data_IF_350719194941
#
_entry.id   IF_350719194941
#
_cell.length_a   1.000
_cell.length_b   1.000
_cell.length_c   1.000
_cell.angle_alpha   90.00
_cell.angle_beta   90.00
_cell.angle_gamma   90.00
#
_symmetry.space_group_name_H-M   'P 1'
#
loop_
_entity.id
_entity.type
_entity.pdbx_description
1 polymer ?
#
# COMPACT_ATOMS: atom_id res chain seq x y z
N UNK A 1 17.59 -31.85 27.31
CA UNK A 1 16.48 -31.69 26.41
C UNK A 1 15.98 -30.67 27.45
N UNK A 2 15.53 -29.53 26.65
CA UNK A 2 14.48 -28.32 27.24
C UNK A 2 12.93 -28.50 26.55
N UNK A 3 12.66 -29.23 27.87
CA UNK A 3 11.10 -29.55 27.17
C UNK A 3 10.23 -28.09 27.11
N UNK A 4 10.17 -27.77 26.04
CA UNK A 4 9.17 -26.62 25.78
C UNK A 4 8.16 -27.03 26.12
N UNK A 5 7.20 -26.48 27.04
CA UNK A 5 6.40 -26.48 27.73
C UNK A 5 5.24 -25.83 26.66
N UNK A 6 4.28 -26.25 26.19
CA UNK A 6 3.45 -25.72 25.30
C UNK A 6 2.75 -24.69 25.81
N UNK A 7 3.11 -23.22 25.26
CA UNK A 7 2.81 -22.13 25.77
C UNK A 7 1.09 -22.04 25.70
N UNK A 8 0.20 -21.56 26.89
CA UNK A 8 -0.71 -21.95 26.40
C UNK A 8 -1.53 -20.16 25.50
N UNK A 9 -2.48 -20.90 24.56
CA UNK A 9 -2.94 -19.86 23.55
C UNK A 9 -3.27 -18.32 24.15
N UNK A 10 -3.78 -18.78 25.45
CA UNK A 10 -3.71 -17.02 26.24
C UNK A 10 -2.46 -16.41 26.60
N UNK A 11 -1.41 -17.39 27.02
CA UNK A 11 0.07 -16.69 27.13
C UNK A 11 0.67 -16.35 26.22
N UNK A 12 0.26 -16.75 24.94
CA UNK A 12 1.43 -16.39 23.58
C UNK A 12 0.19 -14.87 23.23
N UNK A 13 -1.40 -14.87 23.70
CA UNK A 13 -1.73 -13.12 22.97
C UNK A 13 -1.32 -12.25 24.39
N UNK A 14 -1.06 -13.01 26.30
CA UNK A 14 -0.45 -11.50 26.44
C UNK A 14 0.94 -10.96 26.36
N UNK A 15 1.59 -12.29 25.35
CA UNK A 15 3.01 -11.90 24.97
C UNK A 15 3.23 -11.36 23.86
N UNK A 16 2.14 -11.34 22.66
CA UNK A 16 1.95 -10.46 21.95
C UNK A 16 1.74 -9.37 22.17
N UNK A 17 0.63 -9.33 23.05
CA UNK A 17 -0.28 -7.87 23.16
C UNK A 17 1.55 -6.94 24.08
N UNK A 18 2.16 -7.66 24.77
CA UNK A 18 3.12 -6.62 25.33
C UNK A 18 4.50 -6.26 24.54
N UNK A 19 4.96 -7.52 23.37
CA UNK A 19 5.32 -6.66 22.03
C UNK A 19 5.06 -5.63 21.69
N UNK A 20 3.37 -5.64 20.85
CA UNK A 20 3.12 -4.59 20.41
C UNK A 20 3.47 -3.33 21.18
N UNK A 21 2.92 -3.29 22.49
CA UNK A 21 3.21 -2.07 23.38
C UNK A 21 4.69 -1.59 23.85
N UNK A 22 5.51 -2.72 24.25
CA UNK A 22 6.75 -2.23 24.13
C UNK A 22 7.56 -1.55 22.92
N UNK A 23 6.88 -2.01 22.03
CA UNK A 23 6.83 -1.74 20.49
C UNK A 23 6.71 -0.33 20.35
N UNK A 24 5.39 0.05 20.74
CA UNK A 24 4.72 1.52 20.84
C UNK A 24 5.36 2.19 21.67
N UNK A 25 5.68 1.97 23.02
CA UNK A 25 6.61 2.72 23.89
C UNK A 25 8.06 3.34 23.03
N UNK A 26 8.23 2.41 22.43
CA UNK A 26 9.59 3.08 21.33
C UNK A 26 9.57 4.36 20.80
N UNK A 27 8.42 4.82 20.52
CA UNK A 27 7.75 5.82 19.50
C UNK A 27 8.04 5.71 17.99
N UNK A 28 7.73 4.29 17.71
CA UNK A 28 8.13 3.58 16.49
C UNK A 28 7.62 4.52 15.28
N UNK A 29 7.68 4.63 13.81
CA UNK A 29 6.62 5.34 12.76
C UNK A 29 5.81 4.40 12.50
N UNK A 30 4.62 4.87 12.89
CA UNK A 30 3.19 3.90 12.68
C UNK A 30 3.40 3.90 11.10
N UNK A 31 3.15 2.29 10.62
CA UNK A 31 2.67 2.94 9.20
C UNK A 31 1.67 3.09 9.26
N UNK A 32 0.68 3.74 8.07
CA UNK A 32 -0.20 4.05 8.27
C UNK A 32 -0.79 3.41 6.09
N UNK A 33 -2.08 3.33 6.32
CA UNK A 33 -3.06 2.71 5.22
C UNK A 33 -3.72 3.69 4.79
N UNK A 34 -3.79 4.75 4.16
CA UNK A 34 -5.15 5.77 3.75
C UNK A 34 -5.04 6.48 4.80
N UNK A 35 -4.66 7.00 5.30
CA UNK A 35 -3.73 7.97 6.42
C UNK A 35 -4.94 7.31 7.82
N UNK A 36 -5.21 5.59 8.07
CA UNK A 36 -5.48 5.22 9.03
C UNK A 36 -4.38 4.35 9.37
N UNK A 37 -4.40 4.12 10.89
CA UNK A 37 -3.15 2.90 11.43
C UNK A 37 -3.21 1.68 10.47
N UNK A 38 -2.49 1.51 9.65
CA UNK A 38 -2.21 -0.14 8.77
C UNK A 38 -1.96 -1.47 10.55
N UNK A 39 -3.19 -1.60 10.71
CA UNK A 39 -3.15 -3.15 11.71
C UNK A 39 -2.25 -4.25 11.35
N UNK A 40 -2.70 -4.69 9.45
CA UNK A 40 -2.46 -5.94 9.24
C UNK A 40 -0.72 -5.40 9.63
N UNK A 41 -0.10 -4.40 8.56
CA UNK A 41 1.34 -4.21 8.42
C UNK A 41 2.15 -4.60 9.98
N UNK A 42 1.44 -3.64 11.26
CA UNK A 42 1.83 -4.32 12.44
C UNK A 42 1.90 -5.37 13.16
N UNK A 43 0.93 -6.08 12.61
CA UNK A 43 0.99 -7.72 12.99
C UNK A 43 1.82 -8.39 12.31
N UNK A 44 2.33 -8.26 10.61
CA UNK A 44 2.91 -8.46 10.30
C UNK A 44 4.51 -8.37 10.65
N UNK A 45 4.93 -7.14 11.50
CA UNK A 45 5.76 -7.19 11.72
C UNK A 45 6.21 -7.64 12.81
N UNK A 46 5.46 -7.89 13.56
CA UNK A 46 5.25 -8.69 15.09
C UNK A 46 4.89 -9.85 14.71
N UNK A 47 4.89 -10.37 13.65
CA UNK A 47 4.33 -12.32 13.31
C UNK A 47 3.56 -12.72 14.15
N UNK A 48 2.30 -11.97 14.19
CA UNK A 48 1.20 -12.04 15.01
C UNK A 48 -0.47 -12.41 14.18
N UNK A 49 -0.93 -13.17 14.39
CA UNK A 49 -2.11 -13.83 13.57
C UNK A 49 -2.57 -12.18 13.65
N UNK A 50 -3.61 -12.02 12.46
CA UNK A 50 -4.68 -11.23 12.43
C UNK A 50 -6.73 -11.49 13.70
N UNK A 51 -6.31 -12.73 13.61
CA UNK A 51 -7.34 -13.62 14.53
C UNK A 51 -6.88 -13.49 16.10
N UNK A 52 -5.78 -12.43 16.28
CA UNK A 52 -5.64 -12.72 17.65
C UNK A 52 -5.99 -10.96 18.13
N UNK A 53 -6.10 -10.22 17.01
CA UNK A 53 -6.73 -8.98 17.28
C UNK A 53 -8.19 -9.10 18.33
N UNK A 54 -9.12 -9.57 17.52
CA UNK A 54 -10.58 -10.10 18.04
C UNK A 54 -10.76 -10.95 19.24
N UNK A 55 -9.89 -11.65 19.83
CA UNK A 55 -9.39 -12.71 20.75
C UNK A 55 -8.75 -11.96 21.70
N UNK A 56 -8.24 -10.77 21.72
CA UNK A 56 -7.10 -10.65 23.00
C UNK A 56 -8.01 -9.21 22.86
N UNK A 57 -8.38 -8.80 24.82
CA UNK A 57 -9.22 -7.43 24.31
C UNK A 57 -7.56 -6.78 25.05
N UNK A 58 -6.47 -7.02 25.76
CA UNK A 58 -5.17 -5.63 25.45
C UNK A 58 -4.80 -5.54 24.07
N UNK A 59 -4.87 -5.88 23.22
CA UNK A 59 -4.76 -6.05 21.83
C UNK A 59 -5.93 -5.08 21.40
N UNK A 60 -7.01 -5.22 21.61
CA UNK A 60 -8.24 -4.35 21.11
C UNK A 60 -8.01 -3.01 22.04
N UNK A 61 -7.62 -2.85 23.36
CA UNK A 61 -7.29 -1.36 23.84
C UNK A 61 -5.97 -0.87 22.93
N UNK A 62 -4.90 -1.33 22.72
CA UNK A 62 -4.02 -0.70 22.16
C UNK A 62 -4.35 -0.33 20.59
N UNK A 63 -5.01 -0.57 19.73
CA UNK A 63 -5.23 -0.47 18.73
C UNK A 63 -7.35 0.09 18.78
N UNK A 64 -7.98 0.73 20.08
CA UNK A 64 -8.66 1.28 20.07
C UNK A 64 -8.11 3.06 19.43
N UNK A 65 -9.16 3.62 19.02
CA UNK A 65 -9.41 5.00 18.08
C UNK A 65 -8.69 5.94 19.37
N UNK A 66 -8.53 5.69 20.82
CA UNK A 66 -8.23 6.31 21.69
C UNK A 66 -6.97 6.12 22.40
N UNK A 67 -6.44 4.83 21.68
CA UNK A 67 -5.16 3.93 22.07
C UNK A 67 -3.89 4.95 21.95
N UNK A 68 -3.19 3.79 22.37
CA UNK A 68 -1.51 4.99 22.16
C UNK A 68 -1.20 4.77 20.90
N UNK A 69 -1.39 3.76 20.21
CA UNK A 69 -1.10 3.93 18.72
C UNK A 69 -1.95 4.77 18.06
N UNK A 70 -3.15 5.29 18.15
CA UNK A 70 -3.53 6.86 17.28
C UNK A 70 -2.71 7.81 17.83
N UNK A 71 -2.68 8.23 18.98
CA UNK A 71 -1.98 9.15 20.09
C UNK A 71 -0.22 9.30 19.32
N UNK A 72 0.15 8.04 19.11
CA UNK A 72 1.75 8.52 17.87
C UNK A 72 1.17 8.57 17.16
N UNK A 73 0.60 8.39 16.23
CA UNK A 73 -0.20 8.92 15.13
C UNK A 73 -0.55 9.95 14.73
N UNK A 74 -1.52 10.59 16.03
CA UNK A 74 -1.76 12.06 15.75
C UNK A 74 -0.41 13.37 16.66
N UNK A 75 0.36 12.42 17.14
CA UNK A 75 1.36 13.05 17.36
C UNK A 75 2.30 13.50 16.14
N UNK A 76 3.06 12.35 15.30
CA UNK A 76 3.32 12.34 13.92
C UNK A 76 2.38 13.15 13.42
N UNK A 77 1.11 13.36 12.78
CA UNK A 77 0.62 14.12 11.76
C UNK A 77 0.28 15.59 12.63
N UNK A 78 0.54 15.71 13.74
CA UNK A 78 0.55 16.68 14.68
C UNK A 78 2.23 18.11 14.11
N UNK A 79 2.90 17.08 13.88
CA UNK A 79 4.18 17.13 13.49
C UNK A 79 4.34 17.10 12.12
N UNK A 80 3.50 17.38 11.46
CA UNK A 80 2.95 17.61 9.93
C UNK A 80 1.80 18.45 9.82
N UNK A 81 1.78 19.48 10.65
CA UNK A 81 0.93 20.89 10.28
C UNK A 81 -0.45 21.18 10.30
N UNK A 82 -1.03 21.64 10.82
CA UNK A 82 -2.86 22.19 10.45
C UNK A 82 -3.63 21.67 9.96
N UNK A 83 -4.75 21.49 10.33
CA UNK A 83 -5.43 20.69 9.63
C UNK A 83 -6.88 20.98 8.61
N UNK A 84 -6.97 20.07 7.94
CA UNK A 84 -8.03 20.32 7.85
C UNK A 84 -9.11 18.92 7.48
N UNK A 85 -10.53 19.14 8.42
CA UNK A 85 -11.87 18.93 7.48
C UNK A 85 -11.79 17.50 7.17
N UNK A 86 -12.84 16.88 8.11
CA UNK A 86 -14.40 16.67 7.91
C UNK A 86 -14.33 15.92 6.21
N UNK A 87 -14.63 14.69 5.90
CA UNK A 87 -15.42 14.44 5.04
C UNK A 87 -15.92 12.46 4.98
N UNK A 88 -17.41 13.33 5.13
CA UNK A 88 -18.18 11.77 5.18
C UNK A 88 -17.98 11.02 4.32
N UNK A 89 -18.51 9.69 4.67
CA UNK A 89 -18.68 8.91 3.79
C UNK A 89 -18.60 8.75 2.26
N UNK A 90 -17.87 7.77 0.80
CA UNK A 90 -18.40 7.42 0.31
C UNK A 90 -17.78 6.50 -0.71
N UNK A 91 -17.92 4.70 -0.47
CA UNK A 91 -17.56 3.77 -1.39
C UNK A 91 -16.10 3.31 -2.19
N UNK A 92 -15.59 2.65 -2.37
CA UNK A 92 -15.66 1.27 -3.33
C UNK A 92 -14.15 1.39 -3.81
N UNK A 93 -14.02 0.00 -3.80
CA UNK A 93 -12.78 -0.88 -4.59
C UNK A 93 -11.29 -0.62 -3.76
N UNK A 94 -11.18 -2.06 -2.90
CA UNK A 94 -9.45 -2.69 -3.17
C UNK A 94 -8.63 -2.21 -4.23
N UNK A 95 -7.44 -2.96 -3.44
CA UNK A 95 -6.50 -3.19 -4.06
C UNK A 95 -4.85 -2.16 -4.33
N UNK A 96 -4.01 -2.67 -3.33
CA UNK A 96 -2.49 -2.25 -3.58
C UNK A 96 -1.57 -0.97 -4.10
N UNK A 97 -0.91 -0.70 -3.05
CA UNK A 97 0.13 0.07 -2.65
C UNK A 97 1.44 -0.50 -2.59
N UNK A 98 2.51 -0.97 -3.63
CA UNK A 98 3.41 -0.33 -3.71
C UNK A 98 2.91 0.83 -4.50
N UNK A 99 3.09 2.12 -3.50
CA UNK A 99 2.56 3.54 -4.98
C UNK A 99 3.24 4.76 -3.86
N UNK A 100 4.21 5.10 -3.56
CA UNK A 100 4.58 6.88 -3.28
C UNK A 100 4.86 7.47 -4.41
N UNK A 101 4.17 7.14 -5.72
CA UNK A 101 4.10 8.19 -6.65
C UNK A 101 2.76 9.18 -6.09
N UNK A 102 3.46 10.67 -6.08
CA UNK A 102 2.70 11.77 -5.62
C UNK A 102 1.20 11.54 -6.69
N UNK A 103 0.52 11.78 -6.42
CA UNK A 103 -0.91 12.00 -7.53
C UNK A 103 -0.49 12.77 -8.67
N UNK A 104 0.52 13.95 -8.44
CA UNK A 104 0.91 14.45 -9.49
C UNK A 104 1.86 13.92 -10.63
N UNK A 105 2.82 12.99 -10.21
CA UNK A 105 3.52 12.24 -10.90
C UNK A 105 3.03 11.05 -11.82
N UNK A 106 1.60 10.53 -10.73
CA UNK A 106 0.56 9.74 -11.33
C UNK A 106 -0.22 10.08 -12.50
N UNK A 107 -0.86 11.61 -12.66
CA UNK A 107 -1.16 11.89 -13.45
C UNK A 107 -0.15 12.59 -14.94
N UNK A 108 1.23 12.98 -14.85
CA UNK A 108 1.58 12.99 -15.60
C UNK A 108 1.83 12.08 -16.06
N UNK A 109 2.36 10.54 -15.60
CA UNK A 109 2.44 9.07 -16.20
C UNK A 109 1.23 9.10 -17.22
N UNK A 110 0.13 9.17 -16.80
CA UNK A 110 -1.13 9.06 -17.27
C UNK A 110 -1.04 9.53 -18.65
N UNK A 111 -1.00 11.08 -18.17
CA UNK A 111 -0.80 11.58 -19.57
C UNK A 111 0.11 11.66 -20.81
N UNK A 112 1.05 10.86 -20.56
CA UNK A 112 2.21 10.55 -20.95
C UNK A 112 1.62 9.50 -22.00
N UNK A 113 1.42 8.22 -21.33
CA UNK A 113 0.45 7.38 -21.77
C UNK A 113 -0.28 7.29 -22.62
N UNK A 114 -2.00 8.21 -22.56
CA UNK A 114 -1.98 8.27 -23.16
C UNK A 114 -2.00 9.36 -24.63
N UNK A 115 -0.61 9.76 -24.28
CA UNK A 115 -0.47 10.43 -25.72
C UNK A 115 0.28 8.97 -26.33
N UNK A 116 1.34 8.54 -26.02
CA UNK A 116 1.90 7.10 -26.73
C UNK A 116 0.44 6.74 -27.26
N UNK A 117 -0.32 6.36 -26.44
CA UNK A 117 -1.44 5.69 -27.49
C UNK A 117 -2.20 6.22 -28.37
N UNK A 118 -2.31 7.41 -28.46
CA UNK A 118 -2.57 7.97 -29.55
C UNK A 118 -1.81 7.95 -30.85
N UNK A 119 -0.40 8.34 -30.37
CA UNK A 119 0.06 8.30 -31.39
C UNK A 119 0.82 6.91 -32.14
N UNK A 120 0.58 5.85 -31.56
CA UNK A 120 0.25 4.47 -32.26
C UNK A 120 -1.37 4.37 -32.56
N UNK A 121 -1.62 4.47 -32.13
CA UNK A 121 -3.42 4.67 -33.22
C UNK A 121 -3.56 5.18 -34.54
N UNK A 122 -2.63 6.45 -34.17
CA UNK A 122 -2.85 7.41 -35.71
C UNK A 122 -1.49 6.42 -36.15
N UNK A 123 -0.39 5.33 -35.80
CA UNK A 123 0.23 4.90 -36.56
C UNK A 123 -0.35 3.77 -37.12
N UNK A 124 -0.97 3.33 -36.73
CA UNK A 124 -1.67 1.61 -37.38
C UNK A 124 -2.57 2.20 -38.21
N UNK A 125 -3.52 3.43 -37.87
CA UNK A 125 -4.59 4.17 -38.77
C UNK A 125 -4.02 3.80 -40.13
N UNK A 126 -2.74 4.72 -39.84
CA UNK A 126 -1.83 5.15 -41.44
C UNK A 126 -0.92 3.70 -41.96
N UNK A 127 -0.70 2.87 -41.42
CA UNK A 127 -0.63 1.56 -41.84
C UNK A 127 -1.57 1.10 -42.70
N UNK A 128 -2.59 0.38 -41.95
CA UNK A 128 -3.95 -0.03 -42.32
C UNK A 128 -4.52 0.69 -43.63
N UNK A 129 -4.42 2.11 -43.72
CA UNK A 129 -4.89 2.91 -44.49
C UNK A 129 -3.69 2.30 -45.78
N UNK A 130 -2.42 2.61 -45.45
CA UNK A 130 -1.41 1.92 -47.08
C UNK A 130 -1.51 0.96 -47.52
N UNK A 131 -1.97 0.07 -46.08
CA UNK A 131 -2.08 -1.44 -46.70
C UNK A 131 -3.51 -1.94 -47.61
N UNK A 132 -5.11 -0.74 -47.21
CA UNK A 132 -5.77 -0.84 -48.01
C UNK A 132 -5.88 -0.29 -49.17
N UNK A 133 -4.61 0.43 -49.54
CA UNK A 133 -4.75 1.36 -50.73
C UNK A 133 -3.70 0.55 -51.74
N UNK A 134 -2.67 -0.18 -50.80
CA UNK A 134 -1.81 -1.00 -51.74
C UNK A 134 -0.56 -0.17 -51.75
N UNK A 135 0.09 0.69 -50.55
CA UNK A 135 1.00 1.51 -50.60
C UNK A 135 2.05 0.99 -49.22
N UNK A 136 1.26 -0.21 -48.68
CA UNK A 136 2.58 -0.57 -47.89
C UNK A 136 3.27 -1.29 -48.03
N UNK A 137 4.71 -0.16 -47.60
CA UNK A 137 6.10 -1.08 -48.24
C UNK A 137 6.33 -1.87 -46.73
N UNK A 138 6.35 -2.84 -46.49
CA UNK A 138 6.77 -3.84 -44.88
C UNK A 138 8.66 -3.22 -44.87
N UNK A 139 8.19 -2.64 -43.77
CA UNK A 139 10.05 -2.57 -42.95
C UNK A 139 10.45 -3.75 -43.08
N UNK A 140 11.55 -4.33 -44.19
CA UNK A 140 12.29 -5.11 -44.09
C UNK A 140 13.60 -4.86 -42.43
N UNK A 141 13.54 -5.13 -41.37
CA UNK A 141 14.48 -4.92 -40.18
C UNK A 141 15.67 -5.93 -40.74
N UNK A 142 16.29 -5.42 -41.18
CA UNK A 142 17.67 -6.10 -41.24
C UNK A 142 18.09 -6.20 -39.55
N UNK A 143 18.40 -6.86 -39.10
CA UNK A 143 18.04 -7.35 -37.43
C UNK A 143 19.96 -7.71 -37.93
N UNK A 144 20.14 -6.51 -37.64
CA UNK A 144 21.76 -6.28 -37.45
C UNK A 144 22.16 -5.93 -36.23
N UNK A 145 22.11 -7.22 -35.29
CA UNK A 145 21.91 -7.56 -33.51
C UNK A 145 23.49 -6.90 -33.95
N UNK A 146 24.29 -6.22 -33.43
CA UNK A 146 25.53 -5.75 -32.77
C UNK A 146 25.38 -6.60 -31.11
N UNK A 147 26.52 -6.99 -31.43
CA UNK A 147 26.90 -7.51 -30.68
C UNK A 147 27.62 -7.02 -28.99
#
# INVERSE_FOLDING_TARGET
MVNKRRKSSQDIGKQNAKKIADWVNTSPVIPLYQGRVNKIQIFKMHNVPKSTLDTNEDLQKIFAPDGPIEKLVQEQKGLEIEQPDDVVEENSAKEDLENTVSNNELELKVKALETQLNSIQLDLASEQFLLATGRYIPKLYMDVGDV
#
